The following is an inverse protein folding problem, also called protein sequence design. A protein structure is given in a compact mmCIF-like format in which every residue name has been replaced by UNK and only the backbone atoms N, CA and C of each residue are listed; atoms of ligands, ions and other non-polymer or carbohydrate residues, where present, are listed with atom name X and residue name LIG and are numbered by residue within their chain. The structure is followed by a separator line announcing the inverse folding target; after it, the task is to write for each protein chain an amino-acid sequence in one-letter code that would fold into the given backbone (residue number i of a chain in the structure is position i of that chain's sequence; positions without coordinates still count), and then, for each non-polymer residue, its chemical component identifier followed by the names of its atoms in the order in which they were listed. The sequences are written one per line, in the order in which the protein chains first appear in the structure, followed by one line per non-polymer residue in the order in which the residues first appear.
data_IF_532353550849
#
_entry.id   IF_532353550849
#
_cell.length_a   1.000
_cell.length_b   1.000
_cell.length_c   1.000
_cell.angle_alpha   90.00
_cell.angle_beta   90.00
_cell.angle_gamma   90.00
#
_symmetry.space_group_name_H-M   'P 1'
#
loop_
_entity.id
_entity.type
_entity.pdbx_description
1 polymer ?
#
# COMPACT_ATOMS: atom_id res chain seq x y z
N UNK A 1 -16.29 -11.26 -19.09
CA UNK A 1 -14.90 -11.64 -18.27
C UNK A 1 -13.93 -10.29 -19.11
N UNK A 2 -13.40 -9.18 -18.13
CA UNK A 2 -12.31 -8.52 -18.15
C UNK A 2 -11.16 -9.78 -18.31
N UNK A 3 -9.98 -9.26 -19.65
CA UNK A 3 -9.20 -10.51 -20.21
C UNK A 3 -8.19 -10.08 -19.61
N UNK A 4 -7.74 -9.44 -18.40
CA UNK A 4 -6.53 -8.60 -17.62
C UNK A 4 -7.00 -8.91 -15.92
N UNK A 5 -5.70 -8.99 -15.62
CA UNK A 5 -6.20 -9.04 -14.43
C UNK A 5 -6.12 -7.33 -13.56
N UNK A 6 -6.73 -5.84 -14.53
CA UNK A 6 -6.85 -4.90 -14.26
C UNK A 6 -8.07 -4.95 -13.43
N UNK A 7 -9.26 -5.74 -13.05
CA UNK A 7 -10.32 -5.23 -11.97
C UNK A 7 -9.94 -5.52 -10.60
N UNK A 8 -8.75 -6.34 -10.37
CA UNK A 8 -8.32 -7.46 -8.95
C UNK A 8 -6.89 -6.62 -8.57
N UNK A 9 -6.02 -6.19 -9.40
CA UNK A 9 -5.09 -5.69 -8.90
C UNK A 9 -3.92 -4.61 -9.61
N UNK A 10 -4.07 -3.47 -9.18
CA UNK A 10 -4.15 -2.05 -9.00
C UNK A 10 -2.92 -1.83 -7.98
N UNK A 11 -2.52 -0.40 -7.18
CA UNK A 11 -1.48 0.46 -6.91
C UNK A 11 -1.06 -0.92 -5.13
N UNK A 12 -2.15 -1.15 -5.03
CA UNK A 12 -2.24 -2.11 -3.53
C UNK A 12 -1.21 -3.53 -4.05
N UNK A 13 -1.02 -4.09 -4.53
CA UNK A 13 -0.72 -5.37 -4.94
C UNK A 13 0.83 -4.72 -5.88
N UNK A 14 0.80 -3.54 -5.92
CA UNK A 14 2.53 -3.09 -6.20
C UNK A 14 2.94 -2.84 -5.19
N UNK A 15 2.28 -2.52 -4.13
CA UNK A 15 3.24 -1.70 -2.98
C UNK A 15 3.21 -3.51 -2.37
N UNK A 16 2.63 -4.90 -2.62
CA UNK A 16 2.85 -5.38 -1.77
C UNK A 16 3.73 -6.51 -2.50
N UNK A 17 3.85 -6.40 -3.71
CA UNK A 17 5.24 -6.88 -4.25
C UNK A 17 6.25 -6.16 -4.44
N UNK A 18 6.80 -4.97 -4.40
CA UNK A 18 7.53 -3.84 -3.60
C UNK A 18 8.11 -4.27 -1.90
N UNK A 19 7.26 -4.45 -1.19
CA UNK A 19 7.54 -5.34 0.43
C UNK A 19 8.13 -6.79 -0.01
N UNK A 20 7.48 -7.42 -1.05
CA UNK A 20 8.64 -9.03 -1.47
C UNK A 20 9.44 -9.11 -1.86
N UNK A 21 9.80 -7.94 -2.85
CA UNK A 21 11.38 -7.25 -3.10
C UNK A 21 12.68 -6.68 -2.56
N UNK A 22 11.63 -5.63 -1.70
CA UNK A 22 12.88 -4.95 -1.04
C UNK A 22 12.96 -5.59 0.62
N UNK A 23 11.98 -6.06 0.99
CA UNK A 23 12.28 -6.60 2.20
C UNK A 23 12.28 -8.13 2.76
N UNK A 24 11.97 -8.73 1.49
CA UNK A 24 12.12 -10.65 1.53
C UNK A 24 10.59 -10.70 2.06
N UNK A 25 9.91 -10.04 1.88
CA UNK A 25 8.18 -10.33 2.89
C UNK A 25 8.24 -9.71 4.02
N UNK A 26 6.58 -9.30 4.72
CA UNK A 26 6.33 -9.45 5.72
C UNK A 26 5.47 -10.15 6.65
N UNK A 27 4.69 -10.34 5.85
CA UNK A 27 3.18 -11.42 5.86
C UNK A 27 2.70 -12.13 4.86
N UNK A 28 1.75 -12.62 4.82
CA UNK A 28 1.61 -13.61 3.56
C UNK A 28 0.70 -12.35 2.80
N UNK A 29 0.84 -12.84 1.47
CA UNK A 29 -0.04 -11.77 0.14
C UNK A 29 -0.88 -10.89 0.54
N UNK A 30 -1.96 -11.52 1.13
CA UNK A 30 -2.87 -10.78 1.16
C UNK A 30 -2.93 -9.89 2.42
N UNK A 31 -2.25 -10.05 3.49
CA UNK A 31 -2.38 -8.98 4.54
C UNK A 31 -1.19 -7.80 4.42
N UNK A 32 -0.43 -8.53 3.36
CA UNK A 32 0.81 -7.33 2.32
C UNK A 32 -0.39 -6.21 1.50
N UNK A 33 -1.28 -7.15 0.67
CA UNK A 33 -2.15 -6.00 0.36
C UNK A 33 -2.99 -5.67 0.85
N UNK A 34 -3.55 -6.28 2.16
CA UNK A 34 -4.30 -5.52 2.81
C UNK A 34 -4.07 -3.97 3.31
N UNK A 35 -2.55 -3.86 3.51
CA UNK A 35 -1.94 -2.76 3.71
C UNK A 35 -2.16 -1.67 2.88
N UNK A 36 -1.17 -2.49 1.85
CA UNK A 36 -1.42 -1.54 0.45
C UNK A 36 -2.88 -0.91 -0.05
N UNK A 37 -3.81 -1.91 0.28
CA UNK A 37 -5.17 -1.05 -0.09
C UNK A 37 -5.44 -0.06 0.80
N UNK A 38 -5.21 0.36 2.38
CA UNK A 38 -5.09 1.78 3.05
C UNK A 38 -4.17 2.62 2.72
N UNK A 39 -2.83 1.97 2.43
CA UNK A 39 -2.05 3.28 1.75
C UNK A 39 -2.48 3.75 0.09
N UNK A 40 -3.13 3.10 -0.42
CA UNK A 40 -3.66 3.39 -1.78
C UNK A 40 -4.88 4.39 -1.88
N UNK A 41 -5.71 4.01 -0.95
CA UNK A 41 -6.73 5.05 -0.54
C UNK A 41 -6.41 6.11 0.36
N UNK A 42 -5.52 6.20 0.60
CA UNK A 42 -4.87 7.33 1.06
C UNK A 42 -4.28 7.93 -0.09
N UNK A 43 -3.52 7.69 -0.91
CA UNK A 43 -2.93 8.46 -2.03
C UNK A 43 -4.16 8.96 -3.21
N UNK A 44 -5.44 8.11 -3.28
CA UNK A 44 -5.90 8.83 -3.80
C UNK A 44 -7.04 9.46 -3.06
N UNK A 45 -6.64 10.19 -1.73
CA UNK A 45 -7.64 10.67 -0.62
C UNK A 45 -9.40 10.42 -0.80
N UNK A 46 -9.40 9.07 -0.76
CA UNK A 46 -10.69 8.08 -0.76
C UNK A 46 -10.92 7.72 0.83
N UNK A 47 -11.71 7.85 1.49
CA UNK A 47 -12.30 7.38 2.78
C UNK A 47 -11.77 6.26 2.85
N UNK A 48 -11.06 5.49 3.73
CA UNK A 48 -10.40 4.58 4.26
C UNK A 48 -11.28 3.56 5.20
N UNK A 49 -12.05 4.70 6.19
CA UNK A 49 -12.22 4.44 7.74
C UNK A 49 -13.00 3.18 7.48
N UNK A 50 -14.34 2.82 6.66
CA UNK A 50 -14.71 1.47 6.28
C UNK A 50 -13.78 0.32 6.11
N UNK A 51 -12.90 0.36 5.80
CA UNK A 51 -11.60 -0.71 5.50
C UNK A 51 -10.84 -1.50 6.85
N UNK A 52 -10.40 -0.09 7.20
CA UNK A 52 -10.00 -0.17 8.93
C UNK A 52 -11.59 -0.90 9.68
N UNK A 53 -12.12 -0.42 9.81
CA UNK A 53 -13.47 -1.15 10.62
C UNK A 53 -13.61 -2.48 10.57
N UNK A 54 -13.62 -3.32 9.11
CA UNK A 54 -13.39 -4.44 8.57
C UNK A 54 -12.28 -5.29 9.11
N UNK A 55 -10.80 -4.62 8.68
CA UNK A 55 -10.06 -5.18 9.37
C UNK A 55 -10.02 -5.08 10.82
N UNK A 56 -10.30 -4.74 11.99
CA UNK A 56 -10.24 -4.58 13.19
C UNK A 56 -11.53 -5.46 13.48
N UNK A 57 -12.48 -5.54 12.73
CA UNK A 57 -13.38 -6.91 13.07
C UNK A 57 -13.10 -8.05 12.94
N UNK A 58 -12.44 -8.07 11.65
CA UNK A 58 -11.59 -9.40 11.50
C UNK A 58 -10.66 -9.69 12.10
N UNK A 59 -10.37 -9.20 12.86
CA UNK A 59 -8.94 -9.22 14.01
C UNK A 59 -7.45 -9.11 12.60
N UNK A 60 -7.36 -8.36 11.59
CA UNK A 60 -6.19 -8.23 10.50
C UNK A 60 -5.15 -7.90 11.46
N UNK A 61 -3.72 -8.62 11.60
CA UNK A 61 -2.72 -7.97 12.10
C UNK A 61 -1.98 -7.65 10.99
N UNK A 62 -1.77 -6.12 10.80
CA UNK A 62 -1.23 -5.39 9.48
C UNK A 62 0.23 -5.70 9.53
N UNK A 63 1.23 -5.94 8.85
CA UNK A 63 2.78 -5.71 8.75
C UNK A 63 3.04 -4.06 9.27
N UNK A 64 4.41 -4.60 10.21
CA UNK A 64 4.91 -2.85 10.79
C UNK A 64 5.98 -2.67 10.07
N UNK A 65 6.28 -1.57 9.37
CA UNK A 65 7.56 -1.23 8.10
C UNK A 65 7.82 0.31 9.17
N UNK A 66 9.28 0.46 8.92
CA UNK A 66 9.84 1.08 9.67
C UNK A 66 9.48 2.30 8.36
N UNK A 67 10.12 3.72 9.27
CA UNK A 67 9.86 4.71 8.10
C UNK A 67 11.19 4.62 6.61
N UNK A 68 12.06 3.97 6.88
CA UNK A 68 13.16 3.89 6.08
C UNK A 68 12.64 2.60 5.29
N UNK A 69 12.34 2.11 5.64
CA UNK A 69 11.53 0.35 4.91
C UNK A 69 10.24 0.43 3.97
N UNK A 70 9.44 1.63 4.37
CA UNK A 70 8.11 2.72 4.08
C UNK A 70 8.43 3.05 2.83
N UNK A 71 9.37 4.21 2.93
CA UNK A 71 10.03 5.05 2.06
C UNK A 71 10.73 4.05 0.82
N UNK A 72 11.41 3.31 1.05
CA UNK A 72 12.06 2.55 0.13
C UNK A 72 10.99 1.54 -0.74
N UNK A 73 10.00 0.97 0.36
CA UNK A 73 9.04 0.24 -0.65
C UNK A 73 7.98 0.99 -1.05
N UNK A 74 7.41 2.72 -1.34
CA UNK A 74 6.86 3.26 -1.90
C UNK A 74 7.62 3.82 -2.99
N UNK A 75 8.72 3.88 -3.00
CA UNK A 75 10.00 4.53 -4.44
C UNK A 75 9.97 3.25 -4.91
N UNK A 76 9.85 2.40 -5.06
CA UNK A 76 9.99 0.88 -5.68
C UNK A 76 8.69 0.59 -6.21
N UNK A 77 7.58 0.52 -5.26
CA UNK A 77 6.23 0.32 -6.10
C UNK A 77 5.68 0.60 -7.46
N UNK A 78 6.31 1.45 -8.37
CA UNK A 78 5.93 1.90 -9.47
C UNK A 78 6.71 1.05 -10.47
N UNK A 79 7.75 0.64 -9.94
CA UNK A 79 8.83 0.00 -10.77
C UNK A 79 8.25 -1.88 -11.03
N UNK A 80 7.82 -1.90 -9.96
CA UNK A 80 7.39 -3.78 -10.23
C UNK A 80 6.27 -3.58 -11.44
N UNK A 81 5.37 -2.77 -11.99
CA UNK A 81 4.73 -2.98 -13.24
C UNK A 81 4.80 -1.26 -13.94
N UNK A 82 5.99 -1.33 -15.15
CA UNK A 82 6.35 -0.48 -16.30
C UNK A 82 5.10 -0.76 -17.10
N UNK A 83 4.66 0.46 -17.17
CA UNK A 83 3.57 0.34 -18.28
C UNK A 83 1.32 0.35 -18.64
N UNK A 84 1.77 0.87 -16.66
CA UNK A 84 0.28 0.85 -16.08
C UNK A 84 0.17 2.28 -15.61
N UNK A 85 -0.60 3.06 -15.93
CA UNK A 85 -0.90 4.33 -15.47
C UNK A 85 -1.54 4.14 -13.90
N UNK A 86 -1.14 4.40 -12.75
CA UNK A 86 -1.55 4.31 -11.25
C UNK A 86 -1.69 5.62 -10.89
N UNK A 87 -1.75 5.72 -9.48
CA UNK A 87 -1.59 6.65 -8.41
C UNK A 87 -0.45 7.48 -8.87
N UNK A 88 0.77 6.21 -8.46
CA UNK A 88 2.30 6.64 -8.55
C UNK A 88 2.33 7.58 -9.65
N UNK A 89 2.08 7.62 -10.41
CA UNK A 89 2.12 8.29 -11.74
C UNK A 89 1.44 10.11 -11.91
N UNK A 90 0.79 10.29 -10.65
CA UNK A 90 0.18 11.40 -10.52
C UNK A 90 0.87 12.17 -9.30
N UNK A 91 1.79 11.24 -8.41
CA UNK A 91 2.26 11.91 -7.45
C UNK A 91 3.87 12.77 -7.52
N UNK A 92 3.76 14.20 -7.74
CA UNK A 92 4.74 14.99 -8.23
C UNK A 92 6.10 14.97 -6.44
N UNK A 93 5.25 15.25 -5.66
CA UNK A 93 5.90 15.45 -4.26
C UNK A 93 5.82 14.18 -3.19
N UNK A 94 6.83 14.04 -3.23
CA UNK A 94 7.13 12.52 -2.18
C UNK A 94 6.84 12.87 -0.69
N UNK A 95 6.44 14.00 -0.35
CA UNK A 95 6.36 14.62 1.01
C UNK A 95 4.95 13.49 1.49
N UNK A 96 4.30 13.23 0.20
CA UNK A 96 2.70 12.87 0.53
C UNK A 96 3.22 11.21 0.91
N UNK A 97 4.30 10.49 0.76
CA UNK A 97 4.73 9.51 1.71
C UNK A 97 5.05 9.23 3.17
N UNK A 98 5.36 10.76 3.38
CA UNK A 98 5.93 11.05 4.80
C UNK A 98 4.68 11.18 5.76
N UNK A 99 3.97 12.12 5.14
CA UNK A 99 2.63 12.22 5.55
C UNK A 99 1.48 11.18 6.00
N UNK A 100 1.76 9.80 4.68
CA UNK A 100 0.97 8.62 5.00
C UNK A 100 1.74 8.16 5.96
N UNK A 101 2.72 8.03 6.74
CA UNK A 101 3.51 7.44 7.24
C UNK A 101 3.10 7.93 8.63
N UNK A 102 3.06 9.12 8.85
CA UNK A 102 3.24 9.53 10.13
C UNK A 102 1.36 9.56 10.51
N UNK A 103 0.78 9.64 9.63
CA UNK A 103 -0.99 9.41 9.64
C UNK A 103 -0.86 7.68 9.80
N UNK A 104 -0.18 6.82 9.85
CA UNK A 104 -0.52 4.95 9.73
C UNK A 104 0.31 5.30 11.12
N UNK A 105 1.14 6.04 11.59
CA UNK A 105 2.10 5.47 13.32
C UNK A 105 0.92 6.30 14.05
N UNK A 106 0.54 7.41 13.83
CA UNK A 106 -0.70 8.02 14.61
C UNK A 106 -2.25 6.99 14.69
N UNK A 107 -2.47 6.21 13.74
CA UNK A 107 -2.81 5.50 14.37
C UNK A 107 -2.81 4.18 14.75
N UNK A 108 -1.98 3.82 14.96
CA UNK A 108 -0.97 2.67 15.78
C UNK A 108 -1.16 1.35 14.89
N UNK A 109 -1.26 1.54 13.86
CA UNK A 109 -0.70 0.67 12.37
C UNK A 109 1.04 0.26 13.18
N UNK A 110 1.49 1.07 12.31
CA UNK A 110 3.18 1.15 12.34
C UNK A 110 3.35 1.33 14.04
#
# INVERSE_FOLDING_TARGET
MAGTSRPCSGSEHMISHSIDYILGGRAPHGIQVALGTIISLMLYKEDYSVIIDIYKRLEISLPKLTREEFLRVMDYAPETRKGRYTIFDTIDDKKVYEDIYEELSHMGIF
#
